data_IF_296228333634
#
_entry.id   IF_296228333634
#
_cell.length_a   1.000
_cell.length_b   1.000
_cell.length_c   1.000
_cell.angle_alpha   90.00
_cell.angle_beta   90.00
_cell.angle_gamma   90.00
#
_symmetry.space_group_name_H-M   'P 1'
#
loop_
_entity.id
_entity.type
_entity.pdbx_description
1 polymer ?
#
# COMPACT_ATOMS: atom_id res chain seq x y z
N UNK A 1 11.96 34.72 -0.83
CA UNK A 1 10.34 34.85 -0.81
C UNK A 1 10.08 33.34 -0.44
N UNK A 2 9.28 32.84 0.83
CA UNK A 2 9.16 31.21 1.27
C UNK A 2 8.16 31.68 0.91
N UNK A 3 7.28 30.75 0.01
CA UNK A 3 5.88 30.27 -0.51
C UNK A 3 5.33 29.87 0.98
N UNK A 4 4.02 30.28 0.87
CA UNK A 4 3.67 29.33 1.87
C UNK A 4 3.24 28.37 1.79
N UNK A 5 3.77 27.11 2.70
CA UNK A 5 3.48 25.75 2.27
C UNK A 5 1.72 25.36 2.54
N UNK A 6 1.32 25.05 1.16
CA UNK A 6 -0.21 24.79 1.67
C UNK A 6 -0.43 23.57 1.88
N UNK A 7 -1.33 23.02 2.65
CA UNK A 7 -1.71 21.97 2.86
C UNK A 7 -1.97 20.33 1.82
N UNK A 8 -2.02 21.50 0.67
CA UNK A 8 -2.40 20.40 -1.07
C UNK A 8 -0.87 20.15 -1.11
N UNK A 9 0.70 21.83 -1.00
CA UNK A 9 1.53 21.34 -1.36
C UNK A 9 2.33 20.16 -0.53
N UNK A 10 1.71 20.31 0.75
CA UNK A 10 2.28 19.03 1.22
C UNK A 10 1.94 17.37 0.87
N UNK A 11 0.80 17.42 0.51
CA UNK A 11 0.42 15.60 -0.32
C UNK A 11 0.69 16.08 -0.78
N UNK A 12 0.90 16.85 -2.20
CA UNK A 12 1.74 16.55 -3.57
C UNK A 12 2.95 16.13 -3.00
N UNK A 13 3.82 16.67 -2.47
CA UNK A 13 5.40 16.17 -1.96
C UNK A 13 5.35 14.60 -1.28
N UNK A 14 4.08 14.27 -0.46
CA UNK A 14 4.29 12.83 0.27
C UNK A 14 3.87 12.10 -0.86
N UNK A 15 3.14 12.32 -1.67
CA UNK A 15 2.42 11.31 -2.56
C UNK A 15 3.30 11.04 -3.97
N UNK A 16 4.55 12.42 -4.35
CA UNK A 16 5.62 12.42 -5.38
C UNK A 16 6.40 10.75 -4.27
N UNK A 17 7.20 11.57 -2.81
CA UNK A 17 7.73 10.51 -1.94
C UNK A 17 7.53 8.93 -2.26
N UNK A 18 6.08 9.02 -2.36
CA UNK A 18 5.60 7.41 -2.33
C UNK A 18 4.94 6.56 -3.89
N UNK A 19 5.56 7.37 -5.11
CA UNK A 19 4.84 7.27 -6.24
C UNK A 19 5.44 6.08 -6.53
N UNK A 20 6.39 5.39 -6.62
CA UNK A 20 7.67 4.35 -6.87
C UNK A 20 6.65 3.27 -5.84
N UNK A 21 6.19 3.17 -5.00
CA UNK A 21 5.73 2.34 -4.13
C UNK A 21 3.97 1.87 -4.67
N UNK A 22 3.86 3.43 -5.38
CA UNK A 22 2.02 3.06 -5.25
C UNK A 22 2.30 2.30 -6.88
N UNK A 23 3.66 3.05 -8.15
CA UNK A 23 3.62 2.13 -9.08
C UNK A 23 3.83 0.63 -9.17
N UNK A 24 4.74 0.15 -8.41
CA UNK A 24 4.97 -1.03 -8.13
C UNK A 24 3.75 -2.12 -7.50
N UNK A 25 3.02 -1.27 -6.93
CA UNK A 25 1.64 -1.81 -6.20
C UNK A 25 0.56 -2.12 -7.59
N UNK A 26 0.38 -1.26 -7.84
CA UNK A 26 -0.54 -1.06 -9.35
C UNK A 26 0.24 -2.00 -10.64
N UNK A 27 1.22 -2.36 -10.91
CA UNK A 27 2.09 -3.53 -11.65
C UNK A 27 1.49 -4.82 -11.22
N UNK A 28 2.02 -4.96 -9.86
CA UNK A 28 1.66 -6.14 -9.24
C UNK A 28 0.12 -6.30 -9.16
N UNK A 29 -0.88 -5.29 -9.27
CA UNK A 29 -2.03 -5.82 -9.33
C UNK A 29 -2.26 -5.92 -10.48
N UNK A 30 -2.08 -5.23 -11.32
CA UNK A 30 -2.36 -5.31 -13.27
C UNK A 30 -1.64 -6.93 -13.64
N UNK A 31 -0.76 -7.81 -12.78
CA UNK A 31 -0.11 -9.23 -12.85
C UNK A 31 -1.04 -10.07 -12.43
N UNK A 32 -1.31 -9.46 -11.51
CA UNK A 32 -2.41 -10.37 -10.34
C UNK A 32 -3.41 -10.73 -10.96
N UNK A 33 -4.25 -9.79 -11.82
CA UNK A 33 -5.63 -9.51 -12.29
C UNK A 33 -5.38 -10.64 -13.65
N UNK A 34 -4.28 -10.37 -14.54
CA UNK A 34 -3.63 -10.86 -15.80
C UNK A 34 -3.85 -12.70 -15.19
N UNK A 35 -3.48 -12.97 -13.87
CA UNK A 35 -3.00 -14.73 -13.66
C UNK A 35 -4.62 -14.66 -13.03
N UNK A 36 -5.73 -14.18 -13.07
CA UNK A 36 -7.13 -14.61 -12.79
C UNK A 36 -7.19 -14.35 -11.29
N UNK A 37 -6.55 -13.83 -10.60
CA UNK A 37 -6.66 -13.62 -9.18
C UNK A 37 -6.99 -12.09 -8.73
N UNK A 38 -7.93 -12.49 -7.91
CA UNK A 38 -8.83 -10.85 -7.57
C UNK A 38 -8.46 -9.87 -6.19
N UNK A 39 -7.15 -10.33 -5.84
CA UNK A 39 -6.29 -9.93 -4.69
C UNK A 39 -5.08 -10.17 -4.96
N UNK A 40 -4.33 -8.98 -3.87
CA UNK A 40 -3.02 -8.49 -3.67
C UNK A 40 -2.53 -8.91 -2.26
N UNK A 41 -1.87 -9.69 -1.77
CA UNK A 41 -0.97 -8.93 -0.71
C UNK A 41 -0.18 -8.60 -0.43
N UNK A 42 -0.31 -7.91 0.37
CA UNK A 42 1.44 -6.48 0.84
C UNK A 42 1.40 -6.68 2.46
N UNK A 43 2.72 -6.51 2.63
CA UNK A 43 2.87 -6.56 3.96
C UNK A 43 3.61 -5.17 4.26
N UNK A 44 3.75 -3.87 2.99
CA UNK A 44 3.80 -2.46 3.38
C UNK A 44 3.32 -1.39 2.59
N UNK A 45 2.31 -0.92 3.06
CA UNK A 45 1.73 -0.13 2.75
C UNK A 45 1.59 1.17 3.19
N UNK A 46 1.58 2.21 3.07
CA UNK A 46 1.56 3.78 3.35
C UNK A 46 0.48 3.95 3.09
N UNK A 47 0.26 5.16 4.61
CA UNK A 47 -1.13 5.71 4.58
C UNK A 47 -1.29 6.54 3.34
N UNK A 48 -0.30 7.09 2.55
CA UNK A 48 -0.88 7.99 1.28
C UNK A 48 -1.24 7.14 0.24
N UNK A 49 -0.87 6.40 -0.05
CA UNK A 49 -0.85 5.14 -0.97
C UNK A 49 -1.73 4.36 -0.70
N UNK A 50 -2.29 3.76 0.60
CA UNK A 50 -3.58 3.44 0.83
C UNK A 50 -4.89 4.24 0.48
N UNK A 51 -4.60 5.44 0.78
CA UNK A 51 -5.90 6.84 0.68
C UNK A 51 -5.67 6.73 -0.83
N UNK A 52 -5.01 6.68 -1.90
CA UNK A 52 -5.18 7.17 -2.93
C UNK A 52 -5.50 6.00 -3.51
N UNK A 53 -5.22 4.82 -3.43
CA UNK A 53 -6.02 3.10 -3.69
C UNK A 53 -7.34 3.34 -3.42
N UNK A 54 -7.53 3.63 -2.55
CA UNK A 54 -8.98 3.78 -2.11
C UNK A 54 -9.52 5.15 -2.89
N UNK A 55 -9.17 5.91 -3.11
CA UNK A 55 -9.66 7.02 -4.09
C UNK A 55 -10.02 6.22 -5.42
N UNK A 56 -8.84 5.40 -5.74
CA UNK A 56 -8.74 5.16 -7.07
C UNK A 56 -10.08 3.87 -7.39
N UNK A 57 -10.85 3.66 -5.85
CA UNK A 57 -11.84 2.65 -5.83
C UNK A 57 -11.09 1.44 -5.52
N UNK A 58 -9.93 0.96 -4.75
CA UNK A 58 -9.74 -0.34 -4.81
C UNK A 58 -10.60 -0.66 -3.48
N UNK A 59 -10.42 -2.01 -3.20
CA UNK A 59 -10.94 -2.31 -1.40
C UNK A 59 -9.39 -2.95 -0.88
N UNK A 60 -9.36 -2.41 0.21
CA UNK A 60 -8.05 -2.37 1.23
C UNK A 60 -8.61 -3.11 2.48
N UNK A 61 -8.44 -4.26 2.78
CA UNK A 61 -8.37 -4.99 3.91
C UNK A 61 -7.03 -5.54 4.72
N UNK A 62 -6.82 -5.14 5.84
CA UNK A 62 -6.14 -5.40 7.04
C UNK A 62 -5.92 -7.03 7.29
N UNK A 63 -4.62 -7.32 7.26
CA UNK A 63 -4.77 -9.05 7.45
C UNK A 63 -3.74 -9.25 8.40
N UNK A 64 -3.78 -10.30 9.27
CA UNK A 64 -2.76 -10.53 10.35
C UNK A 64 -2.44 -11.98 9.99
N UNK A 65 -0.82 -12.14 10.03
CA UNK A 65 -0.30 -12.98 9.53
C UNK A 65 0.02 -13.35 10.73
N UNK A 66 0.52 -14.70 11.71
CA UNK A 66 1.68 -15.04 12.47
C UNK A 66 2.19 -15.76 11.96
N UNK A 67 3.91 -15.30 12.33
CA UNK A 67 4.96 -16.09 11.44
C UNK A 67 5.88 -16.31 12.65
N UNK A 68 6.57 -17.18 12.81
CA UNK A 68 7.66 -17.75 13.81
C UNK A 68 8.87 -17.02 13.21
N UNK A 69 9.76 -16.82 14.32
CA UNK A 69 11.12 -15.98 13.94
C UNK A 69 11.88 -16.73 13.69
N UNK A 70 13.16 -16.48 13.97
CA UNK A 70 14.41 -18.17 13.79
C UNK A 70 14.45 -18.30 15.47
N UNK A 71 14.13 -17.38 16.36
CA UNK A 71 13.89 -18.28 17.73
C UNK A 71 12.87 -18.92 18.47
N UNK A 72 11.83 -19.83 17.27
CA UNK A 72 10.76 -19.89 17.22
C UNK A 72 9.24 -19.15 17.92
N UNK A 73 9.95 -17.79 18.10
CA UNK A 73 8.59 -17.00 18.51
C UNK A 73 8.02 -16.60 17.77
N UNK A 74 6.54 -16.51 18.15
CA UNK A 74 5.35 -16.30 17.10
C UNK A 74 4.97 -14.81 16.77
N UNK A 75 5.49 -14.44 16.01
CA UNK A 75 5.19 -12.80 15.57
C UNK A 75 4.38 -12.61 14.80
N UNK A 76 3.47 -11.68 15.15
CA UNK A 76 2.58 -10.83 14.52
C UNK A 76 3.14 -9.96 13.68
N UNK A 77 2.61 -10.66 12.24
CA UNK A 77 3.31 -9.46 10.93
C UNK A 77 2.00 -8.98 10.49
N UNK A 78 1.73 -7.40 10.32
CA UNK A 78 0.70 -7.12 9.58
C UNK A 78 1.10 -7.04 8.03
N UNK A 79 -0.29 -7.58 7.38
CA UNK A 79 -0.19 -6.88 5.69
C UNK A 79 -1.84 -6.55 5.68
N UNK A 80 -2.10 -6.54 4.21
CA UNK A 80 -3.25 -5.96 3.38
C UNK A 80 -3.29 -5.94 2.18
N UNK A 81 -4.69 -6.68 2.06
CA UNK A 81 -4.93 -7.38 1.30
C UNK A 81 -5.71 -5.84 0.48
N UNK A 82 -5.11 -6.02 -0.83
CA UNK A 82 -6.01 -4.94 -2.04
C UNK A 82 -6.68 -6.07 -2.97
N UNK A 83 -7.94 -5.83 -3.31
CA UNK A 83 -9.00 -6.22 -4.28
C UNK A 83 -9.46 -5.12 -5.09
N UNK A 84 -9.94 -5.66 -6.12
CA UNK A 84 -10.40 -4.92 -7.42
C UNK A 84 -11.44 -5.53 -7.80
#
# INVERSE_FOLDING_TARGET
MNKPITPETLKEIAFNVTLEQYNDIIEKLHHSASKGQKSLLIDNLSDTVQSRLIEEGYKIKPYVKYQYDYLLRKKRKKYYVISF
#
